data_IF_396999930569
#
_entry.id   IF_396999930569
#
_cell.length_a   1.000
_cell.length_b   1.000
_cell.length_c   1.000
_cell.angle_alpha   90.00
_cell.angle_beta   90.00
_cell.angle_gamma   90.00
#
_symmetry.space_group_name_H-M   'P 1'
#
loop_
_entity.id
_entity.type
_entity.pdbx_description
1 polymer ?
#
# COMPACT_ATOMS: atom_id res chain seq x y z
N UNK A 1 -7.53 -83.51 21.56
CA UNK A 1 -7.85 -82.60 20.68
C UNK A 1 -6.45 -81.72 20.65
N UNK A 2 -5.67 -82.00 19.68
CA UNK A 2 -5.47 -81.26 18.00
C UNK A 2 -5.46 -79.93 17.95
N UNK A 3 -4.55 -78.81 18.46
CA UNK A 3 -3.61 -78.58 16.81
C UNK A 3 -3.66 -78.18 15.72
N UNK A 4 -3.01 -77.35 15.10
CA UNK A 4 -2.86 -77.09 13.79
C UNK A 4 -2.61 -75.31 13.64
N UNK A 5 -1.69 -74.75 13.09
CA UNK A 5 0.31 -74.58 12.59
C UNK A 5 0.28 -74.50 11.26
N UNK A 6 0.95 -73.44 11.17
CA UNK A 6 1.82 -72.56 9.29
C UNK A 6 0.66 -72.17 8.87
N UNK A 7 1.36 -71.37 7.88
CA UNK A 7 2.74 -70.57 7.65
C UNK A 7 3.19 -70.23 6.51
N UNK A 8 3.92 -69.25 6.83
CA UNK A 8 4.62 -69.19 5.04
C UNK A 8 4.84 -67.43 4.40
N UNK A 9 5.62 -66.75 4.05
CA UNK A 9 5.77 -65.65 3.61
C UNK A 9 6.78 -66.03 2.03
N UNK A 10 7.24 -65.69 1.07
CA UNK A 10 6.83 -64.47 0.23
C UNK A 10 6.86 -65.10 -1.16
N UNK A 11 6.72 -63.59 -2.11
CA UNK A 11 6.96 -63.97 -3.33
C UNK A 11 6.11 -63.02 -4.50
N UNK A 12 6.77 -63.08 -5.59
CA UNK A 12 8.10 -62.35 -5.95
C UNK A 12 8.35 -60.99 -7.21
N UNK A 13 9.32 -60.22 -7.05
CA UNK A 13 8.98 -59.45 -8.02
C UNK A 13 9.97 -59.67 -9.80
N UNK A 14 9.85 -59.28 -10.44
CA UNK A 14 10.71 -59.14 -12.02
C UNK A 14 10.81 -57.82 -12.83
N UNK A 15 11.84 -57.93 -12.81
CA UNK A 15 12.28 -56.66 -13.41
C UNK A 15 12.26 -57.64 -15.37
N UNK A 16 12.58 -56.43 -15.89
CA UNK A 16 13.68 -55.59 -16.35
C UNK A 16 13.69 -54.50 -17.61
N UNK A 17 14.54 -53.82 -17.88
CA UNK A 17 15.27 -52.76 -19.32
C UNK A 17 14.81 -52.96 -20.31
N UNK A 18 14.86 -52.05 -21.53
CA UNK A 18 14.47 -52.08 -22.80
C UNK A 18 14.83 -50.97 -23.19
N UNK A 19 15.95 -50.34 -23.62
CA UNK A 19 16.39 -49.42 -24.54
C UNK A 19 17.72 -49.49 -25.15
N UNK A 20 18.17 -48.60 -26.79
CA UNK A 20 17.12 -47.66 -27.26
C UNK A 20 17.50 -48.35 -28.72
N UNK A 21 17.53 -47.72 -29.65
CA UNK A 21 17.62 -46.69 -30.34
C UNK A 21 16.89 -45.93 -31.91
N UNK A 22 16.50 -44.84 -32.22
CA UNK A 22 17.00 -44.33 -33.85
C UNK A 22 15.91 -44.13 -34.80
N UNK A 23 16.06 -43.19 -35.56
CA UNK A 23 15.46 -42.99 -36.55
C UNK A 23 14.21 -41.51 -36.75
N UNK A 24 14.71 -40.34 -37.06
CA UNK A 24 14.69 -39.90 -38.56
C UNK A 24 13.40 -40.15 -39.17
N UNK A 25 12.29 -39.33 -39.82
CA UNK A 25 12.57 -38.00 -40.77
C UNK A 25 12.61 -36.77 -40.39
N UNK A 26 12.68 -35.25 -40.54
CA UNK A 26 12.83 -34.65 -41.53
C UNK A 26 11.40 -34.65 -42.50
N UNK A 27 10.71 -33.05 -42.17
CA UNK A 27 11.45 -31.16 -42.40
C UNK A 27 11.14 -30.55 -42.04
N UNK A 28 11.02 -28.99 -41.64
CA UNK A 28 11.31 -28.21 -42.51
C UNK A 28 12.75 -27.00 -41.79
N UNK A 29 13.90 -26.62 -42.53
CA UNK A 29 14.51 -25.44 -42.41
C UNK A 29 14.23 -24.30 -43.33
N UNK A 30 13.87 -23.10 -42.78
CA UNK A 30 14.58 -21.65 -43.40
C UNK A 30 15.41 -21.33 -42.21
N UNK A 31 16.48 -20.86 -42.58
CA UNK A 31 17.10 -19.97 -41.56
C UNK A 31 18.08 -18.49 -41.87
N UNK A 32 18.27 -17.13 -41.32
CA UNK A 32 18.02 -16.39 -41.82
C UNK A 32 18.94 -15.60 -42.69
N UNK A 33 18.97 -13.89 -43.30
CA UNK A 33 20.05 -13.24 -43.66
C UNK A 33 19.34 -12.15 -44.47
N UNK A 34 19.81 -10.91 -44.44
CA UNK A 34 20.99 -10.27 -43.67
C UNK A 34 20.72 -8.98 -43.91
N UNK A 35 22.42 -7.97 -43.28
CA UNK A 35 22.27 -6.46 -43.78
C UNK A 35 23.46 -6.34 -45.10
N UNK A 36 24.00 -5.06 -45.79
CA UNK A 36 23.35 -3.60 -45.09
C UNK A 36 23.32 -3.07 -46.33
N UNK A 37 22.88 -1.44 -46.34
CA UNK A 37 24.08 -0.71 -46.20
C UNK A 37 23.05 0.52 -46.29
N UNK A 38 22.99 1.61 -45.88
CA UNK A 38 23.75 3.18 -45.75
C UNK A 38 24.41 4.26 -46.94
N UNK A 39 24.15 4.81 -46.52
CA UNK A 39 24.80 6.28 -47.41
C UNK A 39 25.21 7.83 -46.53
N UNK A 40 25.72 8.33 -46.79
CA UNK A 40 26.75 9.65 -45.97
C UNK A 40 26.78 10.67 -46.47
N UNK A 41 26.02 11.87 -45.92
CA UNK A 41 26.50 13.17 -46.63
C UNK A 41 26.21 14.19 -45.79
N UNK A 42 27.12 15.17 -45.49
CA UNK A 42 27.18 16.47 -44.79
C UNK A 42 27.85 17.49 -45.31
N UNK A 43 27.90 18.79 -44.73
CA UNK A 43 27.42 19.59 -43.65
C UNK A 43 27.29 20.97 -44.88
N UNK A 44 26.06 21.54 -43.87
CA UNK A 44 25.44 22.97 -43.98
C UNK A 44 25.85 23.81 -43.06
N UNK A 45 26.64 24.92 -43.20
CA UNK A 45 26.90 25.95 -42.27
C UNK A 45 25.99 27.43 -42.16
N UNK A 46 26.55 28.24 -40.77
CA UNK A 46 25.69 28.91 -40.00
C UNK A 46 25.30 30.58 -40.85
N UNK A 47 24.81 31.25 -40.60
CA UNK A 47 24.56 32.77 -41.09
C UNK A 47 24.00 33.26 -39.58
N UNK A 48 24.67 34.43 -39.01
CA UNK A 48 24.12 35.83 -38.61
C UNK A 48 22.91 35.73 -37.81
N UNK A 49 22.38 35.66 -36.89
CA UNK A 49 23.63 37.14 -35.85
C UNK A 49 22.06 37.84 -36.37
N UNK A 50 21.83 38.84 -35.26
CA UNK A 50 21.29 39.85 -35.19
C UNK A 50 21.03 40.34 -33.46
N UNK A 51 21.93 41.72 -33.37
CA UNK A 51 21.66 42.17 -32.30
C UNK A 51 20.62 43.79 -32.14
N UNK A 52 19.99 42.78 -30.43
CA UNK A 52 19.28 44.07 -30.14
C UNK A 52 18.73 44.13 -28.10
N UNK A 53 19.74 44.98 -27.87
CA UNK A 53 19.94 46.10 -26.55
C UNK A 53 19.43 47.19 -26.86
N UNK A 54 18.96 47.70 -25.16
CA UNK A 54 18.52 47.06 -24.28
C UNK A 54 17.12 47.73 -23.90
N UNK A 55 16.23 47.41 -23.46
CA UNK A 55 15.12 48.30 -23.25
C UNK A 55 14.92 48.45 -21.59
N UNK A 56 14.57 49.76 -21.13
CA UNK A 56 14.90 49.94 -19.86
C UNK A 56 14.12 49.50 -18.92
N UNK A 57 14.03 49.90 -17.92
CA UNK A 57 12.86 49.17 -16.79
C UNK A 57 11.55 49.61 -16.62
N UNK A 58 10.50 49.03 -17.01
CA UNK A 58 9.22 48.80 -16.47
C UNK A 58 8.87 48.14 -14.96
N UNK A 59 8.84 49.27 -14.30
CA UNK A 59 7.76 49.10 -13.10
C UNK A 59 7.68 47.53 -12.33
N UNK A 60 8.29 47.44 -11.21
CA UNK A 60 7.87 46.29 -9.80
C UNK A 60 6.81 46.14 -9.40
N UNK A 61 5.80 45.70 -9.90
CA UNK A 61 4.43 45.41 -9.35
C UNK A 61 4.83 44.57 -7.85
N UNK A 62 4.21 45.15 -6.69
CA UNK A 62 4.72 44.66 -5.30
C UNK A 62 4.00 43.63 -5.37
N UNK A 63 3.81 42.22 -5.35
CA UNK A 63 3.33 40.98 -5.05
C UNK A 63 3.40 40.67 -3.90
N UNK A 64 2.30 41.27 -3.22
CA UNK A 64 2.32 41.31 -1.38
C UNK A 64 1.85 40.08 -0.97
N UNK A 65 2.68 39.26 0.19
CA UNK A 65 2.35 37.80 0.69
C UNK A 65 0.67 37.55 0.93
N UNK A 66 0.70 36.51 0.41
CA UNK A 66 -0.85 35.83 1.19
C UNK A 66 -1.98 35.93 1.17
N UNK A 67 -3.05 35.80 0.41
CA UNK A 67 -4.34 35.62 0.82
C UNK A 67 -4.46 34.78 1.58
N UNK A 68 -5.23 34.88 2.58
CA UNK A 68 -5.32 33.92 3.47
C UNK A 68 -5.59 32.64 3.76
N UNK A 69 -4.85 32.06 4.63
CA UNK A 69 -5.22 30.17 4.55
C UNK A 69 -6.50 30.20 5.02
N UNK A 70 -7.25 29.13 3.80
CA UNK A 70 -8.18 28.01 4.25
C UNK A 70 -8.56 28.01 5.40
N UNK A 71 -9.22 28.02 6.25
CA UNK A 71 -9.23 27.99 7.58
C UNK A 71 -8.49 26.91 8.10
N UNK A 72 -8.19 26.67 9.34
CA UNK A 72 -7.17 25.41 10.11
C UNK A 72 -8.54 24.57 10.72
N UNK A 73 -9.06 24.03 9.52
CA UNK A 73 -10.07 22.97 9.89
C UNK A 73 -9.16 21.66 10.87
N UNK A 74 -9.78 21.11 12.11
CA UNK A 74 -9.32 19.84 12.52
C UNK A 74 -9.11 18.78 11.51
N UNK A 75 -8.84 18.55 10.07
CA UNK A 75 -8.46 17.96 9.27
C UNK A 75 -7.35 18.88 7.94
N UNK A 76 -6.45 18.37 8.08
CA UNK A 76 -5.56 19.15 6.88
C UNK A 76 -6.05 18.84 5.52
N UNK A 77 -5.63 20.10 4.75
CA UNK A 77 -6.49 20.30 3.89
C UNK A 77 -6.13 18.98 2.58
N UNK A 78 -7.12 19.15 1.83
CA UNK A 78 -7.71 17.90 0.93
C UNK A 78 -7.81 16.54 1.88
N UNK A 79 -7.92 16.20 2.62
CA UNK A 79 -8.04 15.22 3.67
C UNK A 79 -9.67 15.00 3.77
N UNK A 80 -10.32 15.81 4.08
CA UNK A 80 -12.06 15.59 3.90
C UNK A 80 -12.07 15.00 2.76
N UNK A 81 -11.77 15.75 1.86
CA UNK A 81 -12.12 15.27 0.23
C UNK A 81 -11.86 14.11 -0.17
N UNK A 82 -10.68 13.80 0.50
CA UNK A 82 -10.05 12.55 0.01
C UNK A 82 -10.61 11.33 0.17
N UNK A 83 -11.16 11.39 1.95
CA UNK A 83 -11.94 10.34 2.64
C UNK A 83 -13.29 10.37 1.92
N UNK A 84 -13.91 11.65 1.94
CA UNK A 84 -15.47 11.53 0.85
C UNK A 84 -15.45 10.86 -0.52
N UNK A 85 -14.44 10.99 -1.19
CA UNK A 85 -14.06 10.22 -2.93
C UNK A 85 -13.81 9.03 -2.79
N UNK A 86 -12.41 9.00 -1.82
CA UNK A 86 -12.63 7.36 -1.69
C UNK A 86 -13.76 6.23 -0.99
N UNK A 87 -14.58 6.76 -0.01
CA UNK A 87 -15.62 6.11 -0.08
C UNK A 87 -16.64 5.86 -0.88
N UNK A 88 -17.04 6.97 -1.84
CA UNK A 88 -17.71 6.43 -3.05
C UNK A 88 -17.40 5.91 -4.14
N UNK A 89 -15.55 6.28 -3.84
CA UNK A 89 -14.76 5.22 -5.00
C UNK A 89 -15.17 3.82 -4.57
N UNK A 90 -14.97 3.57 -3.21
CA UNK A 90 -14.97 1.72 -2.80
C UNK A 90 -16.62 1.45 -3.10
N UNK A 91 -17.40 2.19 -2.61
CA UNK A 91 -18.64 1.73 -2.99
C UNK A 91 -19.62 1.82 -4.78
N UNK A 92 -19.06 2.65 -5.65
CA UNK A 92 -19.18 2.51 -6.42
C UNK A 92 -17.97 1.18 -7.39
N UNK A 93 -17.18 0.87 -6.71
CA UNK A 93 -16.97 -0.38 -7.18
C UNK A 93 -17.63 -1.65 -7.10
N UNK A 94 -17.98 -1.53 -5.03
CA UNK A 94 -19.24 -2.56 -4.81
C UNK A 94 -20.42 -2.50 -5.59
N UNK A 95 -21.17 -1.59 -6.00
CA UNK A 95 -21.93 -1.42 -6.65
C UNK A 95 -22.16 -2.14 -8.18
N UNK A 96 -20.51 -2.56 -8.80
CA UNK A 96 -20.65 -3.37 -9.66
C UNK A 96 -20.32 -4.65 -9.84
N UNK A 97 -20.39 -5.20 -8.40
CA UNK A 97 -20.74 -6.77 -7.61
C UNK A 97 -21.74 -7.37 -8.28
N UNK A 98 -22.44 -8.23 -9.09
CA UNK A 98 -23.29 -8.42 -9.91
C UNK A 98 -23.90 -10.18 -9.65
N UNK A 99 -25.00 -10.49 -9.25
CA UNK A 99 -25.47 -12.16 -8.81
C UNK A 99 -25.22 -12.39 -7.45
N UNK A 100 -26.23 -13.39 -7.25
CA UNK A 100 -26.37 -13.81 -5.68
C UNK A 100 -25.03 -14.23 -5.15
N UNK A 101 -23.82 -14.50 -6.01
CA UNK A 101 -22.44 -15.25 -5.85
C UNK A 101 -21.31 -14.19 -5.24
N UNK A 102 -21.90 -13.00 -5.78
CA UNK A 102 -20.79 -11.87 -6.24
C UNK A 102 -20.21 -11.76 -4.39
N UNK A 103 -21.13 -11.63 -3.17
CA UNK A 103 -20.58 -11.41 -1.90
C UNK A 103 -19.04 -13.04 -1.54
N UNK A 104 -19.49 -13.72 -2.47
CA UNK A 104 -18.78 -14.82 -2.18
C UNK A 104 -17.08 -14.80 -2.52
N UNK A 105 -16.83 -13.99 -3.79
CA UNK A 105 -15.74 -14.05 -4.77
C UNK A 105 -14.56 -13.77 -3.44
N UNK A 106 -13.16 -14.91 -4.03
CA UNK A 106 -12.48 -14.41 -3.13
C UNK A 106 -11.19 -12.91 -3.32
N UNK A 107 -10.91 -12.45 -2.17
CA UNK A 107 -9.89 -11.64 -2.17
C UNK A 107 -8.61 -11.59 -2.56
N UNK A 108 -8.02 -11.08 -3.57
CA UNK A 108 -6.65 -11.53 -3.65
C UNK A 108 -5.72 -11.55 -2.18
N UNK A 109 -4.94 -12.69 -2.04
CA UNK A 109 -4.42 -12.89 -1.03
C UNK A 109 -4.36 -12.62 0.36
N UNK A 110 -6.13 -12.31 0.46
CA UNK A 110 -6.62 -12.52 1.49
C UNK A 110 -7.64 -13.97 2.48
N UNK A 111 -8.00 -14.51 3.40
CA UNK A 111 -8.61 -15.87 3.86
C UNK A 111 -10.07 -15.36 3.39
N UNK A 112 -10.62 -14.15 3.38
CA UNK A 112 -11.63 -13.64 3.13
C UNK A 112 -12.24 -13.72 1.76
N UNK A 113 -14.05 -13.76 1.82
CA UNK A 113 -14.56 -13.34 0.75
C UNK A 113 -15.14 -11.58 0.41
N UNK A 114 -15.32 -10.98 -0.92
CA UNK A 114 -15.52 -9.91 -0.87
C UNK A 114 -16.22 -9.19 0.37
N UNK A 115 -17.77 -10.01 0.44
CA UNK A 115 -18.14 -9.44 1.29
C UNK A 115 -17.83 -9.33 3.17
N UNK A 116 -17.22 -10.12 3.32
CA UNK A 116 -16.55 -10.27 4.32
C UNK A 116 -15.51 -9.25 4.38
N UNK A 117 -14.91 -8.87 3.26
CA UNK A 117 -14.08 -7.64 3.34
C UNK A 117 -13.92 -6.27 3.71
N UNK A 118 -15.82 -6.14 2.69
CA UNK A 118 -16.21 -5.19 2.95
C UNK A 118 -17.66 -5.32 3.85
N UNK A 119 -17.55 -6.01 4.66
CA UNK A 119 -17.93 -6.28 6.01
C UNK A 119 -17.20 -5.79 7.03
N UNK A 120 -16.36 -6.28 7.24
CA UNK A 120 -14.70 -5.76 8.03
C UNK A 120 -14.13 -3.90 7.58
N UNK A 121 -14.15 -3.50 6.52
CA UNK A 121 -14.18 -1.95 6.25
C UNK A 121 -15.72 -1.13 6.69
N UNK A 122 -16.94 -1.92 6.32
CA UNK A 122 -17.91 -1.03 7.10
C UNK A 122 -17.53 -0.83 8.18
N UNK A 123 -17.49 -1.81 9.29
CA UNK A 123 -17.70 -2.04 10.67
C UNK A 123 -16.36 -1.41 11.31
N UNK A 124 -15.11 -1.15 10.20
CA UNK A 124 -13.67 -0.34 10.85
C UNK A 124 -14.60 1.19 10.60
N UNK A 125 -15.09 1.39 9.19
CA UNK A 125 -15.34 2.98 9.16
C UNK A 125 -16.37 3.61 10.19
N UNK A 126 -17.55 2.47 10.83
CA UNK A 126 -18.17 3.18 11.73
C UNK A 126 -17.53 3.02 13.73
N UNK A 127 -16.28 2.09 13.70
CA UNK A 127 -15.46 2.41 14.33
C UNK A 127 -14.85 3.48 14.34
N UNK A 128 -14.55 4.02 13.61
CA UNK A 128 -13.10 5.10 13.66
C UNK A 128 -14.12 6.64 13.84
N UNK A 129 -15.54 6.34 13.07
CA UNK A 129 -16.85 7.68 13.79
C UNK A 129 -16.58 7.51 14.83
N UNK A 130 -17.56 6.28 15.32
CA UNK A 130 -17.34 6.56 17.00
C UNK A 130 -16.45 6.85 17.86
N UNK A 131 -14.93 6.94 17.61
CA UNK A 131 -13.67 7.23 18.22
C UNK A 131 -13.61 8.88 17.79
N UNK A 132 -13.46 9.28 16.79
CA UNK A 132 -13.98 10.72 16.01
C UNK A 132 -15.38 11.80 17.24
N UNK A 133 -16.22 10.60 17.40
CA UNK A 133 -17.10 11.06 18.60
C UNK A 133 -17.04 10.98 19.81
N UNK A 134 -16.03 10.57 20.26
CA UNK A 134 -15.28 10.29 21.64
C UNK A 134 -15.62 9.50 22.48
N UNK A 135 -16.84 7.87 21.78
CA UNK A 135 -17.04 6.61 22.11
C UNK A 135 -15.88 6.00 22.29
N UNK A 136 -14.86 5.67 23.34
CA UNK A 136 -14.04 4.55 23.77
C UNK A 136 -14.63 3.12 23.40
N UNK A 137 -13.61 2.62 22.54
CA UNK A 137 -14.05 1.21 22.09
C UNK A 137 -12.96 0.73 21.61
N UNK A 138 -12.66 -0.72 23.25
CA UNK A 138 -12.09 -1.96 23.00
C UNK A 138 -11.75 -2.31 21.83
N UNK A 139 -10.54 -2.48 21.00
CA UNK A 139 -10.69 -3.40 19.83
C UNK A 139 -9.02 -3.75 20.00
N UNK A 140 -9.05 -5.06 20.30
CA UNK A 140 -7.36 -5.82 20.76
C UNK A 140 -6.65 -4.84 21.54
N UNK A 141 -5.34 -5.04 21.52
CA UNK A 141 -4.43 -4.44 22.41
C UNK A 141 -3.38 -3.61 21.67
N UNK A 142 -3.52 -3.56 20.26
CA UNK A 142 -2.94 -3.20 19.31
C UNK A 142 -1.75 -4.38 18.25
N UNK A 143 -1.44 -5.04 19.41
CA UNK A 143 -0.74 -6.24 18.21
C UNK A 143 -1.70 -6.68 17.25
N UNK A 144 -0.99 -7.43 16.51
CA UNK A 144 -1.62 -7.39 14.82
C UNK A 144 -2.40 -8.94 15.49
N UNK A 145 -1.78 -10.28 16.01
CA UNK A 145 -2.79 -11.14 16.74
C UNK A 145 -4.04 -10.35 17.06
N UNK A 146 -3.56 -10.08 18.46
CA UNK A 146 -4.90 -9.13 19.02
C UNK A 146 -5.94 -8.30 18.51
N UNK A 147 -5.43 -7.75 17.32
CA UNK A 147 -6.12 -6.92 15.85
C UNK A 147 -6.59 -8.03 15.14
N UNK A 148 -6.15 -8.92 14.74
CA UNK A 148 -6.71 -10.26 13.55
C UNK A 148 -8.15 -10.62 14.81
N UNK A 149 -7.81 -11.01 15.75
CA UNK A 149 -8.96 -12.02 16.81
C UNK A 149 -9.99 -10.64 16.89
N UNK A 150 -9.52 -9.45 17.39
CA UNK A 150 -11.13 -8.71 17.47
C UNK A 150 -11.80 -8.47 16.10
N UNK A 151 -11.22 -8.81 14.66
CA UNK A 151 -11.50 -8.24 13.50
C UNK A 151 -12.63 -9.51 13.41
N UNK A 152 -11.67 -10.71 13.49
CA UNK A 152 -13.18 -11.96 13.25
C UNK A 152 -13.64 -11.78 14.64
N UNK A 153 -13.95 -11.46 15.21
CA UNK A 153 -15.06 -11.65 16.42
C UNK A 153 -15.93 -10.68 16.18
N UNK A 154 -15.67 -9.01 15.41
CA UNK A 154 -16.46 -8.38 15.00
C UNK A 154 -17.15 -9.00 13.73
N UNK A 155 -16.70 -9.63 12.40
CA UNK A 155 -17.32 -10.01 11.67
C UNK A 155 -18.08 -11.25 11.75
N UNK A 156 -17.75 -12.07 12.85
CA UNK A 156 -18.79 -12.95 13.24
C UNK A 156 -20.11 -12.74 14.10
N UNK A 157 -19.53 -11.25 14.81
CA UNK A 157 -21.12 -10.84 15.36
C UNK A 157 -21.81 -9.51 14.26
N UNK A 158 -21.84 -9.60 13.28
CA UNK A 158 -22.26 -8.74 12.01
C UNK A 158 -22.43 -9.43 10.84
N UNK A 159 -23.74 -9.76 10.69
CA UNK A 159 -23.80 -11.33 9.24
C UNK A 159 -24.39 -10.51 7.88
N UNK A 160 -24.22 -9.49 8.00
CA UNK A 160 -24.14 -8.31 6.50
C UNK A 160 -23.10 -8.61 5.32
N UNK A 161 -23.51 -9.44 4.26
CA UNK A 161 -21.97 -9.67 3.21
C UNK A 161 -22.77 -9.11 1.57
N UNK A 162 -23.66 -8.27 1.93
CA UNK A 162 -24.22 -8.20 0.17
C UNK A 162 -23.54 -6.74 -0.13
N UNK A 163 -23.09 -6.81 -1.05
CA UNK A 163 -22.18 -5.04 -1.59
C UNK A 163 -23.12 -4.12 -1.66
N UNK A 164 -24.11 -4.03 -1.93
CA UNK A 164 -25.18 -2.74 -1.67
C UNK A 164 -25.25 -2.27 -0.57
N UNK A 165 -25.56 -2.65 0.05
CA UNK A 165 -25.83 -2.50 1.79
C UNK A 165 -24.83 -2.41 2.56
N UNK A 166 -23.36 -2.37 2.45
CA UNK A 166 -21.93 -2.98 2.60
C UNK A 166 -21.91 -1.07 2.12
N UNK A 167 -21.69 -1.44 0.65
CA UNK A 167 -21.34 0.37 -0.09
C UNK A 167 -21.98 1.09 0.45
N UNK A 168 -23.30 1.35 1.11
CA UNK A 168 -23.82 2.64 1.48
C UNK A 168 -23.31 2.97 2.73
N UNK A 169 -23.60 1.54 4.03
CA UNK A 169 -22.76 1.71 5.15
C UNK A 169 -21.46 2.69 5.01
N UNK A 170 -20.14 1.88 4.16
CA UNK A 170 -19.09 2.91 3.74
C UNK A 170 -19.47 4.18 3.50
N UNK A 171 -20.10 4.65 2.97
CA UNK A 171 -20.06 5.74 2.71
C UNK A 171 -20.55 6.84 3.89
N UNK A 172 -22.06 5.89 4.59
CA UNK A 172 -22.96 6.34 5.62
C UNK A 172 -21.87 6.93 6.90
N UNK A 173 -20.87 6.12 7.08
CA UNK A 173 -19.97 6.19 8.51
C UNK A 173 -18.40 7.26 7.58
N UNK A 174 -18.22 7.04 6.60
CA UNK A 174 -17.14 7.92 6.43
C UNK A 174 -17.49 9.39 6.22
N UNK A 175 -19.30 9.87 6.10
CA UNK A 175 -19.76 10.89 5.92
C UNK A 175 -19.63 11.17 7.81
N UNK A 176 -20.67 10.14 8.97
CA UNK A 176 -20.67 10.88 9.99
C UNK A 176 -19.11 10.71 10.75
N UNK A 177 -17.99 10.18 10.61
CA UNK A 177 -16.44 10.39 10.73
C UNK A 177 -16.08 12.14 10.59
N UNK A 178 -16.27 12.45 8.98
CA UNK A 178 -16.21 13.64 8.85
C UNK A 178 -16.67 14.81 9.72
N UNK A 179 -18.36 14.29 10.02
CA UNK A 179 -18.90 15.26 10.81
C UNK A 179 -18.36 14.97 11.91
N UNK A 180 -18.29 14.21 12.97
CA UNK A 180 -18.07 13.84 14.34
C UNK A 180 -16.84 14.49 14.91
N UNK A 181 -15.92 14.36 13.92
CA UNK A 181 -14.22 15.11 13.73
C UNK A 181 -14.40 16.58 13.33
N UNK A 182 -14.99 17.10 13.27
CA UNK A 182 -15.24 18.52 12.40
C UNK A 182 -15.47 19.40 13.58
N UNK A 183 -16.31 18.89 14.63
CA UNK A 183 -16.64 19.50 16.04
C UNK A 183 -15.58 19.26 16.99
N UNK A 184 -14.17 18.64 16.69
CA UNK A 184 -13.26 18.51 18.14
C UNK A 184 -12.03 19.70 18.35
N UNK A 185 -11.55 19.66 19.07
CA UNK A 185 -10.56 19.95 19.42
C UNK A 185 -9.22 19.29 18.72
N UNK A 186 -8.43 20.09 17.69
CA UNK A 186 -7.26 19.30 17.12
C UNK A 186 -6.34 18.66 17.76
N UNK A 187 -6.26 19.09 18.34
CA UNK A 187 -5.17 18.31 19.60
C UNK A 187 -5.78 17.64 20.83
N UNK A 188 -6.70 17.56 21.21
CA UNK A 188 -7.64 16.24 21.62
C UNK A 188 -6.80 15.15 21.68
N UNK A 189 -6.93 14.36 22.39
CA UNK A 189 -6.16 12.76 22.16
C UNK A 189 -7.50 11.84 22.12
N UNK A 190 -6.65 10.78 20.87
CA UNK A 190 -8.43 9.75 20.84
C UNK A 190 -7.23 8.46 20.69
N UNK A 191 -7.34 7.96 21.84
CA UNK A 191 -7.75 6.35 22.07
C UNK A 191 -8.17 5.25 20.72
N UNK A 192 -6.97 5.13 20.08
CA UNK A 192 -7.30 3.96 18.72
C UNK A 192 -6.69 2.33 19.22
N UNK A 193 -6.95 1.89 17.97
CA UNK A 193 -6.46 0.37 18.22
C UNK A 193 -5.04 0.22 18.13
N UNK A 194 -4.44 1.57 17.29
CA UNK A 194 -3.08 1.55 17.35
C UNK A 194 -2.38 2.75 18.05
N UNK A 195 -2.93 2.88 19.21
CA UNK A 195 -2.47 3.72 20.53
C UNK A 195 -3.00 4.92 20.34
N UNK A 196 -2.63 5.82 20.88
CA UNK A 196 -3.34 6.88 21.30
C UNK A 196 -2.34 8.09 20.06
N UNK A 197 -3.61 9.16 19.44
CA UNK A 197 -3.34 9.79 18.81
C UNK A 197 -3.97 11.08 18.43
N UNK A 198 -3.43 12.12 17.47
CA UNK A 198 -4.41 13.15 17.63
C UNK A 198 -5.71 13.18 15.99
N UNK A 199 -6.52 13.83 16.13
CA UNK A 199 -7.73 13.68 14.82
C UNK A 199 -7.39 14.31 12.98
N UNK A 200 -6.12 14.85 13.04
CA UNK A 200 -5.63 14.37 12.21
C UNK A 200 -4.92 13.40 11.74
N UNK A 201 -4.56 13.11 12.54
CA UNK A 201 -3.88 11.43 12.15
C UNK A 201 -4.67 10.39 12.45
N UNK A 202 -5.81 10.45 12.98
CA UNK A 202 -7.24 9.15 13.28
C UNK A 202 -7.94 9.37 11.36
N UNK A 203 -7.97 10.79 11.17
CA UNK A 203 -7.91 10.80 9.61
C UNK A 203 -7.65 10.44 8.80
N UNK A 204 -6.12 10.56 9.17
CA UNK A 204 -4.89 9.64 8.16
C UNK A 204 -5.17 8.22 8.04
N UNK A 205 -5.51 7.60 8.75
CA UNK A 205 -5.42 6.53 9.17
C UNK A 205 -7.00 6.03 8.80
N UNK A 206 -8.05 6.90 8.82
CA UNK A 206 -9.38 6.17 8.45
C UNK A 206 -8.62 5.92 6.92
N UNK A 207 -8.33 7.31 5.87
CA UNK A 207 -7.63 7.23 4.51
C UNK A 207 -6.85 6.18 4.34
N UNK A 208 -5.65 5.86 5.07
CA UNK A 208 -5.04 4.20 4.69
C UNK A 208 -5.65 3.34 5.14
N UNK A 209 -6.59 2.73 6.02
CA UNK A 209 -7.38 1.43 6.04
C UNK A 209 -8.35 1.59 4.59
N UNK A 210 -8.69 2.52 4.17
CA UNK A 210 -9.71 2.67 3.28
C UNK A 210 -9.54 2.58 1.94
N UNK A 211 -8.33 3.22 1.68
CA UNK A 211 -7.52 2.78 1.00
C UNK A 211 -6.96 1.76 0.34
N UNK A 212 -6.58 0.76 1.89
CA UNK A 212 -6.05 -0.24 1.80
C UNK A 212 -7.43 -1.74 1.33
N UNK A 213 -8.10 -1.89 2.24
CA UNK A 213 -9.58 -2.46 1.85
C UNK A 213 -10.38 -2.01 0.27
N UNK A 214 -10.45 -0.56 -0.28
CA UNK A 214 -10.76 -0.61 -1.38
C UNK A 214 -9.66 -1.15 -2.26
N UNK A 215 -8.53 -1.26 -2.48
CA UNK A 215 -7.34 -1.52 -3.34
C UNK A 215 -7.75 -3.14 -3.65
N UNK A 216 -7.90 -3.94 -2.50
CA UNK A 216 -8.09 -4.98 -2.39
C UNK A 216 -9.15 -5.96 -2.96
N UNK A 217 -10.77 -4.91 -2.71
CA UNK A 217 -12.38 -5.00 -3.26
C UNK A 217 -11.77 -4.52 -4.68
N UNK A 218 -11.14 -3.73 -4.96
CA UNK A 218 -11.26 -3.23 -6.46
C UNK A 218 -11.11 -4.53 -7.26
N UNK A 219 -9.64 -5.13 -7.02
CA UNK A 219 -8.51 -6.37 -7.55
C UNK A 219 -9.92 -7.64 -7.41
N UNK A 220 -10.46 -7.89 -6.31
CA UNK A 220 -11.19 -8.61 -6.30
C UNK A 220 -12.68 -8.87 -6.99
N UNK A 221 -12.72 -7.79 -7.45
CA UNK A 221 -13.71 -7.49 -8.81
C UNK A 221 -13.30 -6.79 -9.99
N UNK A 222 -12.07 -7.37 -10.09
CA UNK A 222 -11.36 -6.81 -11.55
C UNK A 222 -11.47 -5.79 -12.11
N UNK A 223 -11.64 -4.32 -11.35
CA UNK A 223 -11.63 -2.84 -11.81
C UNK A 223 -10.46 -2.07 -11.00
N UNK A 224 -10.63 -0.47 -11.59
CA UNK A 224 -9.56 0.10 -11.04
C UNK A 224 -9.77 0.37 -9.98
N UNK A 225 -7.96 0.31 -9.65
CA UNK A 225 -7.92 1.47 -7.90
C UNK A 225 -7.97 1.89 -7.86
N UNK A 226 -8.27 3.13 -6.48
CA UNK A 226 -8.65 4.35 -5.97
C UNK A 226 -7.36 4.89 -5.52
N UNK A 227 -6.43 4.33 -5.97
CA UNK A 227 -4.97 4.92 -5.39
C UNK A 227 -4.48 5.53 -6.32
N UNK A 228 -3.98 6.96 -5.80
CA UNK A 228 -2.90 8.11 -6.51
C UNK A 228 -2.00 8.69 -5.61
N UNK A 229 -1.67 9.69 -5.91
CA UNK A 229 -0.54 10.30 -5.44
C UNK A 229 -0.63 10.81 -4.04
N UNK A 230 -1.99 12.09 -4.55
CA UNK A 230 -2.08 12.68 -3.65
C UNK A 230 -2.71 12.40 -2.11
N UNK A 231 -3.92 11.09 -2.92
CA UNK A 231 -4.07 10.00 -1.66
C UNK A 231 -2.89 9.53 -1.03
N UNK A 232 -2.12 8.98 -1.62
CA UNK A 232 -1.39 8.11 -0.76
C UNK A 232 -0.27 9.62 0.37
N UNK A 233 -0.30 10.78 -0.10
CA UNK A 233 0.76 11.93 0.51
C UNK A 233 -0.32 11.84 1.81
N UNK A 234 -1.70 12.24 1.78
CA UNK A 234 -2.28 12.65 3.07
C UNK A 234 -2.75 10.74 3.74
N UNK A 235 -2.14 9.71 3.54
CA UNK A 235 -1.72 9.04 4.69
C UNK A 235 -0.58 9.05 5.33
N UNK A 236 0.28 9.80 4.71
CA UNK A 236 1.85 9.77 5.78
C UNK A 236 2.16 10.26 6.91
N UNK A 237 1.10 11.23 7.82
CA UNK A 237 0.68 11.11 9.30
C UNK A 237 0.83 9.85 10.04
N UNK A 238 -0.23 9.54 9.60
CA UNK A 238 -0.62 8.03 10.08
C UNK A 238 0.52 7.03 10.34
N UNK A 239 1.14 6.72 8.46
CA UNK A 239 2.17 5.88 8.34
C UNK A 239 3.17 6.22 8.67
N UNK A 240 3.91 7.14 9.35
CA UNK A 240 5.00 7.84 10.35
C UNK A 240 4.72 7.10 11.73
N UNK A 241 3.64 7.44 12.01
CA UNK A 241 3.09 7.00 13.54
C UNK A 241 3.01 5.62 13.39
N UNK A 242 2.36 4.76 12.48
CA UNK A 242 2.12 3.08 12.78
C UNK A 242 3.62 2.80 13.15
N UNK A 243 3.95 3.01 12.11
CA UNK A 243 5.76 2.62 11.66
C UNK A 243 6.90 2.10 12.70
N UNK A 244 6.52 2.52 13.33
CA UNK A 244 7.44 2.09 15.26
C UNK A 244 6.91 0.88 16.08
N UNK A 245 5.26 0.86 15.77
CA UNK A 245 4.16 0.08 16.49
C UNK A 245 4.35 -0.86 15.99
N UNK A 246 4.37 -1.03 14.78
CA UNK A 246 4.44 -2.38 13.59
C UNK A 246 5.85 -3.01 13.38
N UNK A 247 6.76 -2.51 13.75
CA UNK A 247 8.01 -3.24 13.53
C UNK A 247 7.79 -4.30 13.68
N UNK A 248 9.01 -5.65 13.04
CA UNK A 248 9.29 -6.65 13.30
C UNK A 248 10.79 -6.70 14.44
N UNK A 249 10.52 -7.47 15.41
CA UNK A 249 11.76 -7.35 15.75
C UNK A 249 12.71 -8.35 15.57
N UNK A 250 12.23 -8.57 15.21
CA UNK A 250 13.40 -10.08 14.39
C UNK A 250 13.89 -9.46 13.25
N UNK A 251 13.42 -9.23 12.41
CA UNK A 251 13.88 -8.30 11.05
C UNK A 251 14.71 -7.13 11.58
N UNK A 252 14.72 -6.10 12.76
CA UNK A 252 15.66 -5.10 13.28
C UNK A 252 16.56 -5.67 14.37
N UNK A 253 16.76 -6.70 14.87
CA UNK A 253 17.44 -6.68 15.81
C UNK A 253 18.78 -7.11 15.22
N UNK A 254 19.55 -6.11 16.27
CA UNK A 254 20.86 -5.65 16.02
C UNK A 254 21.33 -4.23 14.77
N UNK A 255 20.18 -4.27 14.43
CA UNK A 255 20.17 -3.29 13.06
C UNK A 255 20.66 -1.33 13.43
N UNK A 256 21.61 -1.51 13.27
CA UNK A 256 21.83 -0.08 13.42
C UNK A 256 21.91 1.02 11.79
N UNK A 257 21.21 1.58 11.59
CA UNK A 257 20.97 2.47 10.03
C UNK A 257 19.89 3.63 10.13
N UNK A 258 20.41 4.33 9.37
CA UNK A 258 19.24 5.76 8.92
C UNK A 258 19.48 5.68 7.52
N UNK A 259 17.75 5.95 7.69
CA UNK A 259 17.17 6.17 6.39
C UNK A 259 16.58 7.18 6.02
N UNK A 260 16.42 7.68 4.60
CA UNK A 260 15.96 8.82 4.30
C UNK A 260 15.00 7.84 2.93
N UNK A 261 13.32 8.32 3.37
CA UNK A 261 12.44 7.68 2.34
C UNK A 261 11.82 9.01 1.78
N UNK A 262 11.44 8.75 0.40
CA UNK A 262 11.31 9.90 -0.52
C UNK A 262 10.19 9.89 -1.72
N UNK A 263 9.12 10.23 -1.45
CA UNK A 263 7.94 10.07 -2.45
C UNK A 263 8.62 10.78 -3.84
N UNK A 264 7.94 10.15 -5.05
CA UNK A 264 8.49 11.21 -6.48
C UNK A 264 7.55 12.11 -6.37
N UNK A 265 8.17 12.73 -6.89
CA UNK A 265 7.17 14.41 -7.10
C UNK A 265 6.69 14.71 -5.76
N UNK A 266 7.09 14.10 -4.17
CA UNK A 266 6.45 14.60 -3.04
C UNK A 266 7.35 14.62 -1.56
N UNK A 267 6.58 14.67 -0.84
CA UNK A 267 7.34 14.75 0.44
C UNK A 267 8.20 14.12 0.93
N UNK A 268 9.45 14.28 1.93
CA UNK A 268 10.50 12.57 2.18
C UNK A 268 10.47 13.10 3.87
N UNK A 269 11.12 12.05 4.75
CA UNK A 269 10.70 12.03 5.76
C UNK A 269 11.94 10.98 6.47
N UNK A 270 12.28 10.63 7.71
CA UNK A 270 13.27 9.92 8.19
C UNK A 270 13.02 8.56 9.29
N UNK A 271 13.85 7.51 8.48
CA UNK A 271 13.45 6.34 9.89
C UNK A 271 15.01 6.25 10.29
N UNK A 272 15.20 6.21 11.42
CA UNK A 272 16.31 6.00 12.53
C UNK A 272 15.90 4.14 12.96
N UNK A 273 17.28 3.29 12.68
CA UNK A 273 17.20 2.09 13.86
C UNK A 273 18.38 2.36 14.18
N UNK A 274 18.24 2.19 15.69
CA UNK A 274 19.23 2.24 16.79
C UNK A 274 19.27 0.99 17.56
N UNK A 275 20.11 0.00 17.39
CA UNK A 275 20.00 -1.55 17.78
C UNK A 275 18.84 -2.27 18.36
N UNK A 276 18.02 -2.19 17.22
CA UNK A 276 16.72 -2.71 16.56
C UNK A 276 15.26 -1.63 17.07
N UNK A 277 15.58 -0.23 18.28
CA UNK A 277 14.79 0.71 18.55
C UNK A 277 14.59 1.34 17.17
N UNK A 278 13.29 1.88 16.60
CA UNK A 278 12.82 2.63 15.09
C UNK A 278 12.31 3.65 15.58
N UNK A 279 13.25 4.73 15.50
CA UNK A 279 12.20 6.18 15.40
C UNK A 279 12.30 6.68 14.14
N UNK A 280 11.12 7.51 14.02
CA UNK A 280 10.69 8.39 12.31
C UNK A 280 10.31 9.43 12.72
N UNK A 281 11.58 10.59 11.65
CA UNK A 281 11.48 12.07 12.03
C UNK A 281 10.53 13.06 10.76
N UNK A 282 10.00 13.76 11.22
CA UNK A 282 9.16 14.41 9.96
C UNK A 282 9.85 14.89 8.80
N UNK A 283 11.46 15.29 8.90
CA UNK A 283 12.23 15.45 7.58
C UNK A 283 13.28 14.51 7.41
N UNK A 284 13.73 14.01 6.24
CA UNK A 284 15.10 13.07 6.35
C UNK A 284 15.78 13.60 7.13
N UNK A 285 17.30 12.62 7.63
CA UNK A 285 18.80 12.80 8.19
C UNK A 285 19.45 13.19 7.31
N UNK A 286 20.27 14.12 7.74
CA UNK A 286 21.27 14.77 6.99
C UNK A 286 22.72 14.03 6.33
N UNK A 287 22.60 12.68 6.88
CA UNK A 287 23.80 11.60 6.14
C UNK A 287 23.10 10.22 6.98
N UNK A 288 21.59 9.97 5.69
CA UNK A 288 21.49 8.71 5.49
C UNK A 288 22.61 7.53 5.39
N UNK A 289 22.41 6.16 6.08
CA UNK A 289 23.04 4.97 5.12
C UNK A 289 22.33 4.68 3.88
N UNK A 290 21.21 4.73 3.79
CA UNK A 290 20.48 4.41 2.47
C UNK A 290 19.16 5.12 2.40
N UNK A 291 19.22 5.83 1.19
CA UNK A 291 17.81 6.73 0.51
C UNK A 291 17.17 5.50 -0.47
N UNK A 292 15.82 6.36 0.00
CA UNK A 292 14.77 5.25 -0.71
C UNK A 292 14.40 6.07 -1.78
N UNK A 293 13.74 6.23 -2.84
CA UNK A 293 12.99 7.42 -3.50
C UNK A 293 11.97 6.09 -4.62
N UNK A 294 10.46 6.16 -4.01
CA UNK A 294 9.44 5.27 -4.85
C UNK A 294 8.51 6.03 -5.01
N UNK A 295 8.11 5.36 -5.98
CA UNK A 295 6.28 6.13 -6.54
C UNK A 295 5.70 5.89 -5.12
N UNK A 296 4.42 7.19 -5.23
CA UNK A 296 4.02 6.73 -4.09
C UNK A 296 2.67 5.76 -3.89
N UNK A 297 1.93 4.95 -4.49
CA UNK A 297 1.34 3.94 -4.87
C UNK A 297 1.85 2.71 -4.46
N UNK A 298 2.93 2.74 -5.07
CA UNK A 298 4.17 1.61 -4.95
C UNK A 298 4.45 2.12 -3.14
N UNK A 299 4.65 3.09 -2.30
CA UNK A 299 4.98 2.85 -1.09
C UNK A 299 3.81 2.22 -0.82
N UNK A 300 2.81 3.36 -0.23
CA UNK A 300 1.66 2.61 0.68
C UNK A 300 1.45 1.16 -0.23
N UNK A 301 1.34 0.50 -1.15
CA UNK A 301 1.60 -0.79 -1.45
C UNK A 301 2.40 -2.04 -0.58
N UNK A 302 3.61 -1.16 -0.67
CA UNK A 302 4.50 -1.95 -0.02
C UNK A 302 4.81 -1.60 1.41
N UNK A 303 4.41 -0.73 2.11
CA UNK A 303 3.67 -0.75 3.71
C UNK A 303 2.53 -1.13 3.95
N UNK A 304 1.83 -1.19 3.26
CA UNK A 304 0.39 -2.48 3.55
C UNK A 304 0.74 -3.79 3.16
N UNK A 305 1.86 -3.99 2.92
CA UNK A 305 2.21 -5.65 2.71
C UNK A 305 1.68 -6.48 1.15
N UNK A 306 0.89 -5.06 0.35
CA UNK A 306 0.16 -5.21 -0.90
C UNK A 306 1.09 -5.53 -1.70
N UNK A 307 2.29 -5.40 -2.04
CA UNK A 307 3.49 -5.50 -3.20
C UNK A 307 4.74 -5.93 -2.58
N UNK A 308 5.40 -7.05 -3.36
CA UNK A 308 6.84 -7.40 -2.97
C UNK A 308 8.17 -6.08 -3.11
N UNK A 309 8.86 -5.54 -2.67
CA UNK A 309 10.12 -4.85 -3.16
C UNK A 309 10.32 -5.11 -4.47
N UNK A 310 11.13 -6.73 -5.21
CA UNK A 310 11.09 -6.81 -6.15
C UNK A 310 10.79 -6.46 -7.68
N UNK A 311 9.71 -7.18 -7.66
CA UNK A 311 8.41 -6.20 -9.15
C UNK A 311 8.80 -4.84 -8.87
N UNK A 312 8.36 -4.13 -7.59
CA UNK A 312 8.64 -2.90 -7.89
C UNK A 312 10.32 -2.34 -8.26
N UNK A 313 10.76 -2.76 -7.64
CA UNK A 313 12.32 -2.19 -8.18
C UNK A 313 12.68 -2.66 -9.71
N UNK A 314 11.96 -3.62 -10.33
CA UNK A 314 12.50 -4.41 -10.90
C UNK A 314 11.52 -3.49 -12.57
N UNK A 315 10.84 -2.88 -11.95
CA UNK A 315 9.49 -1.75 -12.77
C UNK A 315 9.42 -0.46 -12.93
N UNK A 316 11.20 0.05 -11.82
CA UNK A 316 11.81 1.26 -12.15
C UNK A 316 11.18 2.25 -10.82
N UNK A 317 9.99 1.25 -10.44
CA UNK A 317 9.22 2.19 -9.41
C UNK A 317 9.56 2.30 -8.35
N UNK A 318 10.62 1.60 -7.48
CA UNK A 318 11.68 2.03 -6.30
C UNK A 318 12.73 1.92 -6.97
N UNK A 319 13.91 2.98 -5.97
CA UNK A 319 15.08 2.88 -5.83
C UNK A 319 16.10 3.45 -4.59
N UNK A 320 17.18 2.34 -4.43
CA UNK A 320 17.67 2.55 -3.39
C UNK A 320 19.28 3.20 -3.69
N UNK A 321 19.82 3.74 -2.76
CA UNK A 321 21.20 4.22 -3.54
C UNK A 321 21.79 4.75 -1.54
N UNK A 322 22.97 5.27 -1.46
CA UNK A 322 24.02 5.49 -0.16
C UNK A 322 24.85 4.83 0.15
N UNK A 323 25.43 4.74 1.36
CA UNK A 323 26.56 3.65 1.89
C UNK A 323 26.06 2.67 1.95
N UNK A 324 24.99 2.05 2.26
CA UNK A 324 24.05 0.66 2.71
C UNK A 324 23.40 0.52 1.92
N UNK A 325 23.37 0.90 0.38
CA UNK A 325 22.27 0.51 -0.76
C UNK A 325 21.14 -0.65 -0.80
N UNK A 326 21.75 -2.15 -0.32
CA UNK A 326 21.39 -3.31 0.14
C UNK A 326 20.51 -3.38 0.85
N UNK A 327 20.24 -2.26 2.19
CA UNK A 327 19.08 -1.98 3.11
C UNK A 327 17.80 -1.82 1.94
N UNK A 328 17.85 -1.00 1.28
CA UNK A 328 16.45 -0.65 0.16
C UNK A 328 15.90 -1.53 0.10
N UNK A 329 15.92 -2.82 -0.73
CA UNK A 329 14.77 -4.18 -0.77
C UNK A 329 14.34 -4.78 0.58
N UNK A 330 15.29 -4.60 1.83
CA UNK A 330 14.93 -4.93 3.30
C UNK A 330 13.79 -4.07 3.62
N UNK A 331 14.29 -2.66 3.95
CA UNK A 331 13.39 -1.67 4.43
C UNK A 331 11.72 -2.22 4.56
N UNK A 332 11.10 -2.62 3.70
CA UNK A 332 9.42 -2.94 3.90
C UNK A 332 9.38 -3.57 4.82
N UNK A 333 10.11 -4.88 4.90
CA UNK A 333 10.52 -6.15 5.89
C UNK A 333 10.96 -5.61 6.62
N UNK A 334 11.39 -4.67 7.32
CA UNK A 334 11.59 -4.48 9.00
C UNK A 334 10.13 -4.13 9.74
N UNK A 335 9.42 -4.50 8.67
CA UNK A 335 7.92 -3.69 9.54
C UNK A 335 6.53 -5.14 9.18
N UNK A 336 5.93 -5.25 9.82
CA UNK A 336 4.61 -6.41 9.68
C UNK A 336 3.47 -5.47 9.09
N UNK A 337 3.13 -5.72 8.00
CA UNK A 337 1.47 -5.16 7.57
C UNK A 337 0.54 -5.57 8.91
N UNK A 338 -0.11 -4.53 8.66
CA UNK A 338 -0.88 -4.76 9.88
C UNK A 338 -2.64 -5.22 8.87
#
# INVERSE_FOLDING_TARGET
>A
MVRGTGGALPGGATEAEGAPPGGRTETDEVLPGGRTEADEVLPGGPTEADEVLPGGPTEADEVLPGGPTEADGVLPGGLAEAIRGTAEDIASVLRTAAGPDAAGLPVPRSTWTLGEAAAHLAQANALMAELAAGHERPHGDGTPGSLAAANELALAGFGEREPGPLAEMITAQAAAFLAAVEDRDPDAPLTTPLGVMRPAVLGSYLLTHMLGHGYDLALALGRPHMLDAHRVELTLPFMREAMPRVTDPAAVAGLTARFAVRLRGGPAFGVAVTDGTVEVSHAPPARPDCTILTEPVAFLLLGLGRADPWPVIARGKALGWGRKPWLAPRFPRLFRAP
#
